data_IF_715376314022
#
_entry.id   IF_715376314022
#
_cell.length_a   1.000
_cell.length_b   1.000
_cell.length_c   1.000
_cell.angle_alpha   90.00
_cell.angle_beta   90.00
_cell.angle_gamma   90.00
#
_symmetry.space_group_name_H-M   'P 1'
#
loop_
_entity.id
_entity.type
_entity.pdbx_description
1 polymer ?
#
# COMPACT_ATOMS: atom_id res chain seq x y z
N UNK A 1 -17.58 -14.13 22.53
CA UNK A 1 -17.54 -12.54 23.31
C UNK A 1 -18.24 -11.46 22.72
N UNK A 2 -19.04 -11.28 23.39
CA UNK A 2 -19.79 -10.11 22.59
C UNK A 2 -19.18 -8.79 23.30
N UNK A 3 -18.83 -7.81 22.87
CA UNK A 3 -18.18 -6.27 23.47
C UNK A 3 -19.41 -5.40 23.51
N UNK A 4 -19.23 -4.44 24.53
CA UNK A 4 -20.07 -3.02 24.84
C UNK A 4 -21.45 -3.14 25.18
N UNK A 5 -21.55 -4.80 25.68
CA UNK A 5 -23.37 -5.41 25.43
C UNK A 5 -23.78 -5.27 24.04
N UNK A 6 -23.12 -5.03 22.85
CA UNK A 6 -23.38 -4.80 21.52
C UNK A 6 -23.50 -6.35 21.13
N UNK A 7 -24.38 -6.39 19.84
CA UNK A 7 -23.92 -7.18 19.26
C UNK A 7 -23.00 -8.02 18.38
N UNK A 8 -21.51 -7.09 18.88
CA UNK A 8 -20.54 -7.12 18.03
C UNK A 8 -19.76 -8.33 18.45
N UNK A 9 -18.99 -9.34 17.91
CA UNK A 9 -17.74 -9.72 18.60
C UNK A 9 -16.60 -9.47 17.83
N UNK A 10 -16.55 -9.76 19.57
CA UNK A 10 -14.66 -9.23 19.80
C UNK A 10 -13.54 -9.60 18.74
N UNK A 11 -13.72 -10.49 17.98
CA UNK A 11 -13.20 -10.60 16.81
C UNK A 11 -13.70 -9.84 15.62
N UNK A 12 -14.67 -9.52 15.35
CA UNK A 12 -15.31 -8.47 13.90
C UNK A 12 -14.47 -7.14 14.57
N UNK A 13 -14.34 -6.95 16.28
CA UNK A 13 -13.98 -5.83 16.63
C UNK A 13 -12.16 -5.48 16.48
N UNK A 14 -11.61 -6.77 16.57
CA UNK A 14 -10.53 -7.07 16.56
C UNK A 14 -9.67 -6.41 14.66
N UNK A 15 -10.50 -7.47 13.76
CA UNK A 15 -10.24 -7.30 12.41
C UNK A 15 -10.98 -5.56 12.23
N UNK A 16 -11.21 -5.06 12.82
CA UNK A 16 -12.18 -3.57 12.58
C UNK A 16 -10.66 -2.84 12.86
N UNK A 17 -9.77 -3.05 13.73
CA UNK A 17 -9.16 -2.20 14.33
C UNK A 17 -7.97 -2.73 13.77
N UNK A 18 -7.44 -3.90 13.41
CA UNK A 18 -6.65 -4.43 11.91
C UNK A 18 -6.12 -3.29 10.81
N UNK A 19 -7.76 -3.46 10.20
CA UNK A 19 -7.98 -2.79 8.95
C UNK A 19 -7.68 -1.44 8.95
N UNK A 20 -8.34 -0.74 9.85
CA UNK A 20 -7.87 0.62 10.29
C UNK A 20 -6.68 0.97 10.03
N UNK A 21 -5.81 0.39 11.14
CA UNK A 21 -4.23 0.82 11.24
C UNK A 21 -4.08 0.01 9.32
N UNK A 22 -4.34 -0.53 8.91
CA UNK A 22 -4.26 -1.06 7.39
C UNK A 22 -4.20 0.01 6.55
N UNK A 23 -5.36 0.80 6.73
CA UNK A 23 -5.90 1.83 5.95
C UNK A 23 -5.25 3.28 5.96
N UNK A 24 -4.96 3.60 7.47
CA UNK A 24 -3.82 4.28 7.78
C UNK A 24 -2.54 4.63 7.04
N UNK A 25 -2.11 3.21 7.50
CA UNK A 25 -0.75 2.80 6.94
C UNK A 25 -0.51 2.87 5.33
N UNK A 26 -1.32 2.43 4.70
CA UNK A 26 -1.84 2.99 3.20
C UNK A 26 -2.44 3.78 2.69
N UNK A 27 -2.86 4.89 3.44
CA UNK A 27 -3.09 6.19 3.12
C UNK A 27 -1.74 6.77 3.19
N UNK A 28 -1.06 7.05 4.17
CA UNK A 28 0.27 7.79 4.42
C UNK A 28 1.57 7.15 3.18
N UNK A 29 1.09 6.14 3.16
CA UNK A 29 2.27 5.13 2.28
C UNK A 29 1.42 6.02 0.85
N UNK A 30 0.21 6.07 0.33
CA UNK A 30 -0.26 6.83 -1.08
C UNK A 30 -0.31 8.35 -1.08
N UNK A 31 -0.13 8.92 -0.11
CA UNK A 31 0.06 10.61 0.34
C UNK A 31 1.93 10.79 -0.39
N UNK A 32 2.51 9.85 0.31
CA UNK A 32 4.29 9.86 -0.16
C UNK A 32 4.92 9.21 -1.63
N UNK A 33 3.56 8.82 -2.29
CA UNK A 33 4.03 8.24 -3.82
C UNK A 33 2.42 8.24 -3.92
N UNK A 34 2.27 9.35 -4.66
CA UNK A 34 0.70 9.86 -5.12
C UNK A 34 0.19 9.48 -6.36
N UNK A 35 1.73 9.26 -7.33
CA UNK A 35 1.70 8.61 -8.91
C UNK A 35 1.33 6.96 -8.67
N UNK A 36 1.41 6.50 -7.91
CA UNK A 36 1.55 4.63 -7.83
C UNK A 36 -0.40 4.59 -7.51
N UNK A 37 -1.45 4.83 -8.37
CA UNK A 37 -2.83 5.03 -8.62
C UNK A 37 -3.27 3.55 -7.81
N UNK A 38 -2.30 2.35 -8.05
CA UNK A 38 -3.28 1.27 -7.72
C UNK A 38 -3.34 1.48 -6.19
N UNK A 39 -2.88 1.84 -4.82
CA UNK A 39 -2.62 2.25 -3.91
C UNK A 39 -3.83 2.72 -3.22
N UNK A 40 -4.40 3.66 -3.93
CA UNK A 40 -5.33 4.50 -4.16
C UNK A 40 -6.88 3.38 -4.53
N UNK A 41 -6.47 2.65 -5.42
CA UNK A 41 -7.82 1.41 -5.73
C UNK A 41 -7.89 0.14 -4.41
N UNK A 42 -6.50 0.27 -4.17
CA UNK A 42 -6.74 -0.78 -2.92
C UNK A 42 -7.20 0.26 -1.87
N UNK A 43 -6.68 1.05 -1.16
CA UNK A 43 -7.18 1.64 -0.36
C UNK A 43 -8.86 1.87 -0.13
N UNK A 44 -9.36 1.90 -1.45
CA UNK A 44 -10.87 2.31 -1.36
C UNK A 44 -11.71 0.63 -1.27
N UNK A 45 -10.55 0.45 -1.86
CA UNK A 45 -11.45 -1.49 -1.19
C UNK A 45 -10.59 -2.06 0.53
N UNK A 46 -9.99 -1.33 1.24
CA UNK A 46 -10.17 -1.92 2.69
C UNK A 46 -11.04 -0.40 3.49
N UNK A 47 -11.40 0.69 2.94
CA UNK A 47 -12.47 0.82 3.30
C UNK A 47 -14.14 0.80 3.07
N UNK A 48 -14.00 0.18 2.31
CA UNK A 48 -15.44 -0.70 2.23
C UNK A 48 -15.44 -1.68 2.83
N UNK A 49 -14.18 -2.72 3.39
CA UNK A 49 -14.02 -3.82 4.01
C UNK A 49 -14.29 -3.36 5.79
N UNK A 50 -13.81 -2.74 5.98
CA UNK A 50 -13.73 -1.73 7.57
C UNK A 50 -15.32 -1.00 7.25
N UNK A 51 -15.76 -0.14 6.47
CA UNK A 51 -17.12 0.03 6.29
C UNK A 51 -18.47 -1.17 6.71
N UNK A 52 -18.13 -2.48 5.74
CA UNK A 52 -18.25 -3.49 5.62
C UNK A 52 -18.87 -4.08 7.34
N UNK A 53 -17.31 -4.47 7.91
CA UNK A 53 -17.27 -5.05 8.83
C UNK A 53 -18.28 -4.39 10.34
N UNK A 54 -18.05 -2.95 10.35
CA UNK A 54 -18.38 -1.94 10.98
C UNK A 54 -20.18 -2.50 11.17
N UNK A 55 -20.68 -2.04 9.73
CA UNK A 55 -22.13 -1.93 9.62
C UNK A 55 -22.70 -3.77 9.96
N UNK A 56 -21.86 -4.68 9.28
CA UNK A 56 -22.68 -6.02 9.38
C UNK A 56 -22.04 -6.59 10.96
N UNK A 57 -20.96 -5.38 11.90
CA UNK A 57 -20.98 -5.84 13.24
C UNK A 57 -21.98 -5.33 14.21
N UNK A 58 -22.29 -4.37 13.56
CA UNK A 58 -23.12 -3.52 14.60
C UNK A 58 -24.74 -3.39 14.09
N UNK A 59 -25.02 -3.90 13.15
CA UNK A 59 -26.52 -3.80 12.71
C UNK A 59 -27.13 -5.45 12.59
N UNK A 60 -28.10 -5.93 13.11
CA UNK A 60 -29.02 -5.40 13.72
C UNK A 60 -28.87 -4.89 15.27
N UNK A 61 -28.87 -3.35 15.58
CA UNK A 61 -29.02 -3.54 17.28
C UNK A 61 -30.16 -3.22 17.19
N UNK A 62 -31.17 -3.41 18.50
CA UNK A 62 -32.78 -2.94 18.10
C UNK A 62 -32.51 -1.63 19.56
N UNK A 63 -30.95 -1.36 20.50
CA UNK A 63 -30.80 -0.56 21.24
C UNK A 63 -30.55 0.87 19.99
N UNK A 64 -30.21 0.82 18.83
CA UNK A 64 -29.80 1.58 18.06
C UNK A 64 -31.31 2.23 17.74
N UNK A 65 -30.97 3.80 17.47
CA UNK A 65 -32.54 4.79 17.40
C UNK A 65 -32.86 4.41 15.59
N UNK A 66 -31.76 4.12 14.86
CA UNK A 66 -32.18 3.53 13.86
C UNK A 66 -33.17 2.66 13.73
N UNK A 67 -34.44 2.33 12.99
CA UNK A 67 -34.90 1.14 12.72
C UNK A 67 -34.31 0.13 12.06
N UNK A 68 -34.78 -0.81 12.63
CA UNK A 68 -34.15 -2.39 12.37
C UNK A 68 -34.06 -2.80 11.29
N UNK A 69 -35.17 -2.33 10.24
CA UNK A 69 -35.37 -2.13 9.11
C UNK A 69 -34.08 -0.94 8.07
N UNK A 70 -33.86 -0.20 8.49
CA UNK A 70 -33.01 0.44 7.62
C UNK A 70 -31.32 -0.23 8.11
N UNK A 71 -31.12 -0.61 9.33
CA UNK A 71 -29.85 -1.02 9.75
C UNK A 71 -29.63 -2.17 9.09
N UNK A 72 -30.74 -3.30 8.88
CA UNK A 72 -30.22 -4.09 7.44
C UNK A 72 -29.92 -4.02 6.33
N UNK A 73 -31.19 -3.18 5.74
CA UNK A 73 -30.57 -2.53 4.54
C UNK A 73 -29.18 -2.19 4.44
N UNK A 74 -29.02 -1.59 5.39
CA UNK A 74 -27.17 -0.66 5.51
C UNK A 74 -26.37 -1.37 5.50
N UNK A 75 -26.20 -2.92 6.58
CA UNK A 75 -25.42 -3.96 6.67
C UNK A 75 -25.74 -4.83 5.17
N UNK A 76 -26.76 -5.03 4.56
CA UNK A 76 -26.32 -6.15 3.12
C UNK A 76 -26.05 -5.14 2.28
N UNK A 77 -26.33 -3.66 2.14
CA UNK A 77 -25.67 -3.14 1.11
C UNK A 77 -24.58 -2.58 1.58
N UNK A 78 -23.85 -2.48 2.41
CA UNK A 78 -22.81 -2.52 2.41
C UNK A 78 -21.61 -3.75 2.01
N UNK A 79 -22.31 -5.11 1.63
CA UNK A 79 -21.92 -6.17 1.23
C UNK A 79 -21.64 -5.68 -0.23
N UNK A 80 -23.04 -5.94 -0.15
CA UNK A 80 -22.94 -5.50 -2.00
C UNK A 80 -22.14 -4.43 -2.79
N UNK A 81 -22.09 -3.26 -1.65
CA UNK A 81 -21.10 -2.25 -1.96
C UNK A 81 -19.55 -2.55 -2.31
N UNK A 82 -19.46 -3.57 -1.54
CA UNK A 82 -18.08 -4.07 -1.71
C UNK A 82 -18.30 -5.41 -2.34
N UNK A 83 -18.65 -6.09 -2.98
CA UNK A 83 -18.82 -6.68 -3.80
C UNK A 83 -18.53 -6.14 -4.95
N UNK A 84 -19.51 -5.22 -5.02
CA UNK A 84 -19.48 -4.37 -6.76
C UNK A 84 -18.14 -3.60 -6.68
N UNK A 85 -17.22 -3.65 -5.79
CA UNK A 85 -16.52 -3.18 -6.34
C UNK A 85 -14.76 -4.04 -6.90
N UNK A 86 -14.85 -5.18 -6.72
CA UNK A 86 -14.16 -6.03 -6.90
C UNK A 86 -13.21 -5.97 -8.53
N UNK A 87 -14.56 -5.80 -9.23
CA UNK A 87 -14.15 -5.75 -10.88
C UNK A 87 -13.88 -4.94 -11.21
N UNK A 88 -14.05 -3.81 -10.78
CA UNK A 88 -13.52 -2.69 -10.68
C UNK A 88 -12.30 -2.17 -10.09
N UNK A 89 -11.74 -2.90 -9.36
CA UNK A 89 -10.49 -2.78 -8.65
C UNK A 89 -9.81 -3.49 -9.33
N UNK A 90 -10.18 -4.90 -9.90
CA UNK A 90 -9.65 -5.28 -10.45
C UNK A 90 -8.80 -4.75 -12.32
N UNK A 91 -10.23 -4.39 -12.80
CA UNK A 91 -10.48 -3.39 -14.20
C UNK A 91 -9.11 -2.74 -13.77
N UNK A 92 -8.96 -1.34 -13.19
CA UNK A 92 -8.05 -0.38 -12.75
C UNK A 92 -6.82 -0.71 -12.50
N UNK A 93 -6.78 -1.51 -11.39
CA UNK A 93 -5.17 -1.68 -10.70
C UNK A 93 -4.65 -2.53 -11.42
N UNK A 94 -4.80 -3.46 -11.96
CA UNK A 94 -4.01 -4.89 -12.62
C UNK A 94 -4.81 -4.54 -14.75
N UNK A 95 -5.20 -3.27 -14.85
CA UNK A 95 -5.82 -2.95 -16.53
C UNK A 95 -6.52 -4.72 -17.09
N UNK A 96 -6.98 -5.03 -16.16
CA UNK A 96 -7.67 -6.24 -16.94
C UNK A 96 -8.75 -5.56 -17.94
N UNK A 97 -8.70 -5.44 -19.01
CA UNK A 97 -9.89 -4.82 -20.35
C UNK A 97 -10.58 -5.61 -20.44
N UNK A 98 -10.54 -7.25 -20.29
CA UNK A 98 -11.74 -7.73 -20.35
C UNK A 98 -13.06 -7.26 -19.26
N UNK A 99 -12.22 -6.88 -18.19
CA UNK A 99 -13.52 -6.88 -17.11
C UNK A 99 -14.31 -5.39 -17.28
N UNK A 100 -13.90 -4.63 -18.54
CA UNK A 100 -14.29 -3.64 -18.63
C UNK A 100 -15.71 -3.34 -18.27
N UNK A 101 -16.54 -4.18 -18.99
CA UNK A 101 -18.09 -4.22 -18.96
C UNK A 101 -18.84 -5.05 -17.66
N UNK A 102 -18.29 -5.30 -17.09
CA UNK A 102 -18.26 -6.09 -15.59
C UNK A 102 -18.11 -5.15 -14.43
N UNK A 103 -17.25 -4.58 -14.76
CA UNK A 103 -16.80 -2.79 -13.82
C UNK A 103 -17.43 -1.89 -14.07
N UNK A 104 -18.22 -1.85 -14.92
CA UNK A 104 -18.82 -0.73 -15.26
C UNK A 104 -20.70 -0.82 -15.15
N UNK A 105 -20.67 -1.77 -16.44
CA UNK A 105 -22.36 -2.17 -16.05
C UNK A 105 -22.77 -3.31 -15.77
N UNK A 106 -22.19 -4.25 -15.87
CA UNK A 106 -22.57 -5.92 -15.32
C UNK A 106 -22.97 -5.83 -13.69
N UNK A 107 -21.74 -5.44 -12.90
CA UNK A 107 -22.24 -5.19 -11.24
C UNK A 107 -23.40 -4.25 -11.20
N UNK A 108 -23.60 -2.87 -11.58
CA UNK A 108 -24.59 -2.44 -11.52
C UNK A 108 -26.12 -3.29 -11.39
N UNK A 109 -26.38 -3.90 -12.85
CA UNK A 109 -27.18 -4.51 -13.26
C UNK A 109 -27.71 -5.85 -12.71
N UNK A 110 -26.14 -6.81 -12.07
CA UNK A 110 -26.45 -8.13 -11.21
C UNK A 110 -26.28 -8.13 -9.97
N UNK A 111 -26.13 -7.05 -9.33
CA UNK A 111 -25.52 -6.89 -8.05
C UNK A 111 -26.35 -5.97 -7.74
N UNK A 112 -26.44 -4.32 -7.78
CA UNK A 112 -26.57 -3.02 -7.45
C UNK A 112 -28.33 -2.82 -7.62
N UNK A 113 -28.94 -3.38 -8.69
CA UNK A 113 -30.26 -3.33 -9.42
C UNK A 113 -31.05 -4.31 -8.23
N UNK A 114 -30.81 -5.68 -8.53
CA UNK A 114 -31.40 -7.01 -7.55
C UNK A 114 -31.40 -6.23 -5.98
N UNK A 115 -30.23 -5.90 -5.39
CA UNK A 115 -29.85 -5.01 -4.19
C UNK A 115 -31.31 -4.07 -4.28
N UNK A 116 -31.38 -2.70 -4.91
CA UNK A 116 -32.46 -1.23 -4.51
C UNK A 116 -33.60 -2.23 -4.51
N UNK A 117 -33.68 -3.39 -5.77
CA UNK A 117 -35.25 -3.41 -5.97
C UNK A 117 -35.70 -4.62 -4.65
N UNK A 118 -34.87 -5.70 -4.12
CA UNK A 118 -35.38 -6.55 -3.15
C UNK A 118 -35.41 -5.81 -1.86
N UNK A 119 -34.30 -5.35 -1.30
CA UNK A 119 -33.73 -4.58 0.00
C UNK A 119 -34.56 -3.37 0.48
N UNK A 120 -34.20 -2.24 -1.10
CA UNK A 120 -34.03 -0.86 -0.82
C UNK A 120 -36.00 -0.36 -0.66
N UNK A 121 -36.40 -1.60 -2.09
CA UNK A 121 -38.14 -1.27 -2.27
C UNK A 121 -38.89 -2.24 -1.29
N UNK A 122 -38.60 -3.25 -1.57
CA UNK A 122 -39.44 -4.25 -1.52
C UNK A 122 -39.55 -4.32 0.05
N UNK A 123 -38.18 -4.83 0.53
CA UNK A 123 -37.99 -5.22 2.24
C UNK A 123 -38.79 -3.64 3.01
N UNK A 124 -38.32 -2.61 2.50
CA UNK A 124 -39.19 -1.51 2.99
C UNK A 124 -40.31 -1.34 3.18
N UNK A 125 -41.26 -1.87 2.31
CA UNK A 125 -42.72 -1.80 2.56
C UNK A 125 -43.07 -3.06 3.38
N UNK A 126 -42.30 -4.33 2.87
CA UNK A 126 -43.29 -5.77 3.36
C UNK A 126 -42.61 -5.85 4.58
N UNK A 127 -41.51 -5.92 5.01
CA UNK A 127 -40.78 -5.82 6.42
C UNK A 127 -40.00 -6.92 6.44
N UNK A 128 -40.26 -8.07 5.12
CA UNK A 128 -39.80 -9.60 5.49
C UNK A 128 -39.01 -9.45 4.85
N UNK A 129 -37.67 -9.93 5.68
CA UNK A 129 -36.30 -10.01 5.68
C UNK A 129 -35.77 -11.32 4.40
N UNK A 130 -36.51 -12.13 5.41
CA UNK A 130 -36.22 -13.83 4.89
C UNK A 130 -36.75 -13.71 3.47
N UNK A 131 -38.33 -12.90 2.70
CA UNK A 131 -38.25 -12.96 1.24
C UNK A 131 -37.44 -11.88 0.86
N UNK A 132 -36.82 -10.90 0.95
CA UNK A 132 -35.57 -10.34 0.51
C UNK A 132 -34.93 -11.19 0.26
N UNK A 133 -33.89 -11.93 1.28
CA UNK A 133 -32.84 -12.89 1.18
C UNK A 133 -33.04 -13.88 0.35
N UNK A 134 -33.88 -14.77 -0.02
CA UNK A 134 -34.40 -15.90 -0.84
C UNK A 134 -34.19 -15.18 -1.92
N UNK A 135 -34.93 -14.52 -2.75
CA UNK A 135 -35.90 -14.27 -3.90
C UNK A 135 -34.10 -13.02 -4.31
N UNK A 136 -33.79 -12.10 -3.56
CA UNK A 136 -32.88 -10.89 -3.86
C UNK A 136 -31.69 -11.38 -4.24
N UNK A 137 -30.85 -12.11 -3.40
CA UNK A 137 -29.97 -13.38 -3.64
C UNK A 137 -29.62 -14.16 -4.45
N UNK A 138 -31.10 -14.59 -5.00
CA UNK A 138 -30.36 -15.69 -6.48
C UNK A 138 -29.69 -15.11 -7.75
N UNK A 139 -30.23 -13.74 -8.37
CA UNK A 139 -29.12 -13.04 -9.53
C UNK A 139 -28.05 -12.98 -8.83
N UNK A 140 -27.47 -12.22 -7.74
CA UNK A 140 -26.18 -11.77 -7.31
C UNK A 140 -25.40 -13.01 -7.06
N UNK A 141 -25.86 -14.34 -6.58
CA UNK A 141 -25.27 -15.18 -6.37
C UNK A 141 -24.94 -16.31 -7.37
N UNK A 142 -25.74 -16.63 -8.52
CA UNK A 142 -25.08 -16.55 -9.96
C UNK A 142 -24.09 -16.09 -10.72
N UNK A 143 -24.03 -14.74 -10.54
CA UNK A 143 -23.38 -13.53 -10.97
C UNK A 143 -22.00 -13.39 -10.23
N UNK A 144 -22.15 -13.80 -8.96
CA UNK A 144 -20.60 -13.54 -8.24
C UNK A 144 -19.77 -15.12 -8.58
N UNK A 145 -20.53 -16.12 -8.77
CA UNK A 145 -20.03 -17.44 -9.95
C UNK A 145 -19.17 -17.28 -10.80
N UNK A 146 -19.76 -16.52 -11.69
CA UNK A 146 -19.98 -16.53 -12.91
C UNK A 146 -18.71 -15.39 -12.70
N UNK A 147 -18.68 -14.22 -12.22
CA UNK A 147 -17.51 -13.14 -11.93
C UNK A 147 -16.08 -13.72 -11.57
N UNK A 148 -16.42 -14.71 -10.68
CA UNK A 148 -14.88 -15.19 -10.19
C UNK A 148 -14.31 -16.11 -11.48
N UNK A 149 -15.31 -16.55 -11.73
CA UNK A 149 -14.16 -16.96 -13.45
C UNK A 149 -14.12 -16.58 -14.43
N UNK A 150 -14.46 -15.93 -14.58
CA UNK A 150 -14.47 -14.60 -15.52
C UNK A 150 -13.25 -13.80 -15.04
N UNK A 151 -13.02 -13.43 -13.94
CA UNK A 151 -12.01 -12.88 -13.10
C UNK A 151 -10.75 -13.85 -13.46
N UNK A 152 -10.87 -14.92 -12.83
CA UNK A 152 -9.71 -16.00 -13.05
C UNK A 152 -9.03 -15.83 -14.11
N UNK A 153 -10.02 -16.51 -15.17
CA UNK A 153 -9.74 -16.52 -16.54
C UNK A 153 -9.04 -15.17 -17.76
N UNK A 154 -9.17 -13.86 -16.96
CA UNK A 154 -8.79 -12.54 -17.38
C UNK A 154 -7.20 -12.77 -16.55
N UNK A 155 -6.99 -13.41 -15.23
CA UNK A 155 -5.72 -13.12 -14.50
C UNK A 155 -5.20 -14.36 -15.89
N UNK A 156 -5.71 -15.59 -15.81
CA UNK A 156 -4.92 -16.60 -16.90
C UNK A 156 -4.33 -16.36 -18.21
N UNK A 157 -5.24 -15.68 -18.65
CA UNK A 157 -4.63 -14.88 -20.12
C UNK A 157 -4.17 -13.75 -19.89
N UNK A 158 -3.73 -13.19 -18.59
CA UNK A 158 -2.60 -12.17 -18.54
C UNK A 158 -1.30 -12.90 -18.24
N UNK A 159 -1.51 -13.93 -17.78
CA UNK A 159 -0.49 -14.74 -17.40
C UNK A 159 0.58 -15.20 -18.58
N UNK A 160 -0.33 -15.57 -19.22
CA UNK A 160 -0.01 -16.29 -20.57
C UNK A 160 0.46 -15.01 -21.97
N UNK A 161 0.12 -14.14 -21.89
CA UNK A 161 0.20 -13.25 -22.58
C UNK A 161 2.07 -12.59 -22.16
N UNK A 162 2.23 -12.63 -20.69
CA UNK A 162 3.50 -11.60 -20.41
C UNK A 162 4.78 -12.65 -20.47
N UNK A 163 4.51 -13.73 -21.36
CA UNK A 163 5.74 -14.16 -21.48
C UNK A 163 7.21 -13.64 -20.94
N UNK A 164 8.24 -13.25 -19.95
CA UNK A 164 9.37 -12.76 -19.86
C UNK A 164 8.70 -11.12 -19.26
N UNK A 165 8.20 -11.18 -18.76
CA UNK A 165 7.82 -9.62 -17.41
C UNK A 165 8.64 -9.35 -16.68
N UNK A 166 9.59 -8.37 -16.92
CA UNK A 166 10.88 -8.03 -15.71
C UNK A 166 10.27 -7.73 -14.35
N UNK A 167 8.73 -7.57 -13.47
CA UNK A 167 8.15 -7.56 -13.24
C UNK A 167 7.78 -8.37 -12.35
N UNK A 168 8.30 -9.57 -11.85
CA UNK A 168 7.45 -11.07 -10.82
C UNK A 168 6.37 -10.54 -10.36
N UNK A 169 6.55 -9.32 -9.36
CA UNK A 169 5.99 -9.24 -8.06
C UNK A 169 4.36 -8.54 -8.24
N UNK A 170 4.15 -8.09 -9.63
CA UNK A 170 2.69 -7.82 -9.81
C UNK A 170 1.99 -8.82 -10.19
N UNK A 171 2.44 -9.85 -10.85
CA UNK A 171 1.91 -11.06 -10.56
C UNK A 171 1.33 -11.90 -9.43
N UNK A 172 2.41 -12.07 -8.66
CA UNK A 172 1.78 -12.35 -7.39
C UNK A 172 0.69 -11.78 -6.64
N UNK A 173 1.08 -10.63 -6.54
CA UNK A 173 0.21 -9.60 -6.57
C UNK A 173 -1.39 -9.84 -6.28
N UNK A 174 -1.44 -9.86 -8.22
CA UNK A 174 -2.78 -9.71 -8.70
C UNK A 174 -3.41 -11.30 -8.15
N UNK A 175 -2.44 -12.65 -7.94
CA UNK A 175 -3.06 -13.90 -7.39
C UNK A 175 -3.51 -13.79 -5.98
N UNK A 176 -2.75 -12.88 -5.06
CA UNK A 176 -3.00 -12.89 -4.08
C UNK A 176 -3.82 -12.06 -3.17
N UNK A 177 -4.38 -10.95 -4.09
CA UNK A 177 -5.55 -10.45 -4.03
C UNK A 177 -7.14 -10.85 -4.11
N UNK A 178 -6.81 -11.85 -5.35
CA UNK A 178 -7.51 -12.94 -5.76
C UNK A 178 -8.28 -13.70 -4.70
N UNK A 179 -7.35 -14.24 -3.91
CA UNK A 179 -7.31 -15.35 -3.15
C UNK A 179 -7.77 -15.00 -2.14
N UNK A 180 -7.95 -13.53 -1.51
CA UNK A 180 -8.25 -12.81 -0.60
C UNK A 180 -9.72 -12.29 -0.96
N UNK A 181 -9.80 -12.19 -2.03
CA UNK A 181 -11.18 -11.70 -2.37
C UNK A 181 -12.23 -12.90 -2.95
N UNK A 182 -11.62 -14.01 -3.13
CA UNK A 182 -12.19 -14.81 -3.50
C UNK A 182 -13.20 -15.80 -2.45
N UNK A 183 -13.29 -15.67 -1.18
CA UNK A 183 -14.13 -16.29 -0.15
C UNK A 183 -15.78 -15.28 -0.51
N UNK A 184 -15.41 -13.97 -0.83
CA UNK A 184 -16.97 -13.16 -0.75
C UNK A 184 -17.91 -13.76 -1.94
N UNK A 185 -17.24 -15.02 -2.14
CA UNK A 185 -18.42 -15.75 -3.56
C UNK A 185 -19.74 -15.97 -2.71
N UNK A 186 -19.03 -16.90 -1.84
CA UNK A 186 -19.70 -17.74 -0.53
C UNK A 186 -20.79 -16.88 0.18
N UNK A 187 -20.56 -15.48 0.20
CA UNK A 187 -21.10 -14.64 0.90
C UNK A 187 -22.64 -14.58 1.00
N UNK A 188 -23.03 -15.13 -0.46
CA UNK A 188 -24.47 -15.55 -0.87
C UNK A 188 -24.91 -16.68 -0.65
N UNK A 189 -23.92 -17.60 -0.27
CA UNK A 189 -24.52 -18.90 0.32
C UNK A 189 -24.28 -18.74 2.01
N UNK A 190 -23.69 -18.19 2.44
CA UNK A 190 -23.61 -18.14 3.73
C UNK A 190 -24.68 -17.16 4.46
N UNK A 191 -25.24 -16.40 3.65
CA UNK A 191 -26.61 -15.64 4.08
C UNK A 191 -27.44 -16.73 3.86
N UNK A 192 -27.64 -17.49 2.89
CA UNK A 192 -28.83 -18.44 2.28
C UNK A 192 -28.36 -19.54 3.56
N UNK A 193 -27.41 -20.19 4.34
CA UNK A 193 -27.45 -21.19 5.06
C UNK A 193 -27.26 -20.99 6.89
N UNK A 194 -28.12 -19.44 6.77
CA UNK A 194 -27.50 -19.14 8.28
C UNK A 194 -26.19 -18.96 8.89
N UNK A 195 -24.89 -19.21 8.07
CA UNK A 195 -23.79 -19.14 8.88
C UNK A 195 -23.00 -18.29 9.83
N UNK A 196 -22.63 -18.62 10.59
CA UNK A 196 -22.48 -17.78 12.00
C UNK A 196 -21.23 -16.90 11.59
N UNK A 197 -21.71 -15.61 11.96
CA UNK A 197 -21.47 -14.11 11.85
C UNK A 197 -20.04 -14.34 12.02
N UNK A 198 -19.32 -14.98 12.92
CA UNK A 198 -17.78 -15.09 12.88
C UNK A 198 -17.19 -16.11 12.18
N UNK A 199 -17.57 -16.90 11.22
CA UNK A 199 -17.13 -17.77 9.98
C UNK A 199 -16.69 -16.54 9.04
N UNK A 200 -17.78 -15.97 8.89
CA UNK A 200 -17.95 -14.83 7.42
C UNK A 200 -17.20 -14.26 8.19
N UNK A 201 -16.50 -13.08 9.11
CA UNK A 201 -16.01 -12.12 9.33
C UNK A 201 -14.53 -12.67 9.37
N UNK A 202 -14.03 -14.18 10.08
CA UNK A 202 -13.02 -14.64 10.05
C UNK A 202 -12.31 -14.82 8.64
N UNK A 203 -13.32 -15.88 7.47
CA UNK A 203 -13.17 -15.94 6.20
C UNK A 203 -12.82 -15.11 5.43
N UNK A 204 -13.78 -13.74 5.31
CA UNK A 204 -13.64 -12.49 4.34
C UNK A 204 -12.25 -11.70 4.89
N UNK A 205 -11.86 -11.87 6.16
CA UNK A 205 -10.77 -10.81 6.55
C UNK A 205 -9.30 -11.31 6.50
N UNK A 206 -9.70 -12.35 6.72
CA UNK A 206 -7.85 -13.22 6.81
C UNK A 206 -7.10 -13.01 5.77
N UNK A 207 -7.23 -13.11 4.49
CA UNK A 207 -7.18 -13.02 3.30
C UNK A 207 -6.22 -11.52 2.78
N UNK A 208 -7.17 -10.67 3.73
CA UNK A 208 -6.93 -9.04 3.51
C UNK A 208 -5.23 -8.77 4.60
N UNK A 209 -5.54 -9.35 6.00
CA UNK A 209 -4.76 -9.35 6.97
C UNK A 209 -3.69 -9.60 6.42
N UNK A 210 -3.43 -11.11 5.86
CA UNK A 210 -1.95 -11.92 5.25
C UNK A 210 -1.26 -10.43 3.64
N UNK A 211 -2.20 -10.42 3.30
CA UNK A 211 -1.77 -9.32 1.86
C UNK A 211 -1.02 -8.08 2.09
N UNK A 212 -1.52 -7.66 3.28
CA UNK A 212 -1.86 -5.77 4.05
C UNK A 212 0.04 -6.05 4.55
N UNK A 213 -0.15 -7.41 5.35
CA UNK A 213 1.02 -7.89 6.30
C UNK A 213 2.36 -8.25 5.02
N UNK A 214 2.07 -8.91 4.12
CA UNK A 214 3.07 -9.31 3.12
C UNK A 214 3.72 -7.96 2.37
N UNK A 215 2.26 -7.07 2.39
CA UNK A 215 2.85 -5.45 1.57
C UNK A 215 3.29 -4.96 2.36
N UNK A 216 3.45 -4.58 3.97
CA UNK A 216 4.54 -3.91 4.62
C UNK A 216 5.77 -4.45 4.76
N UNK A 217 5.82 -5.83 5.10
CA UNK A 217 6.96 -6.60 5.28
C UNK A 217 7.90 -6.23 3.81
N UNK A 218 7.20 -6.26 2.88
CA UNK A 218 7.52 -6.67 1.47
C UNK A 218 8.72 -4.72 1.20
N UNK A 219 7.64 -4.06 1.78
CA UNK A 219 7.92 -2.34 1.82
C UNK A 219 9.13 -1.99 2.75
N UNK A 220 8.81 -2.28 3.80
CA UNK A 220 10.00 -2.31 4.66
C UNK A 220 11.29 -2.77 4.53
N UNK A 221 11.55 -4.37 3.59
CA UNK A 221 12.25 -4.65 3.53
C UNK A 221 13.19 -3.99 1.96
N UNK A 222 12.95 -3.58 1.55
CA UNK A 222 12.96 -2.92 -0.10
C UNK A 222 13.15 -1.35 0.39
N UNK A 223 12.47 -0.40 1.47
CA UNK A 223 13.58 0.50 1.94
C UNK A 223 14.79 0.18 2.74
N UNK A 224 14.87 -0.95 3.54
CA UNK A 224 16.04 -1.23 3.98
C UNK A 224 17.22 -1.16 2.81
N UNK A 225 16.97 -2.17 1.86
CA UNK A 225 18.12 -2.43 0.51
C UNK A 225 18.11 -0.65 -0.09
N UNK A 226 16.90 -0.53 -0.20
CA UNK A 226 17.71 1.06 -0.82
C UNK A 226 18.82 1.94 0.07
N UNK A 227 18.33 1.84 2.00
CA UNK A 227 19.08 2.78 2.79
C UNK A 227 20.52 1.99 3.00
N UNK A 228 20.76 0.59 2.72
CA UNK A 228 21.74 -0.13 2.47
C UNK A 228 22.56 0.06 1.51
N UNK A 229 21.96 0.26 0.49
CA UNK A 229 22.61 0.88 -1.02
C UNK A 229 23.12 1.89 -0.95
N UNK A 230 22.42 2.69 -0.27
CA UNK A 230 23.24 4.44 -0.06
C UNK A 230 23.92 4.18 1.05
N UNK A 231 23.94 3.68 1.95
CA UNK A 231 25.00 3.76 2.93
C UNK A 231 26.49 2.76 2.20
N UNK A 232 25.99 1.72 1.59
CA UNK A 232 27.06 1.51 0.84
C UNK A 232 28.12 2.08 -0.04
N UNK A 233 27.18 2.66 -0.98
CA UNK A 233 27.53 3.90 -1.85
C UNK A 233 28.59 4.73 -1.40
N UNK A 234 28.35 5.20 -0.31
CA UNK A 234 28.92 6.45 0.35
C UNK A 234 30.06 6.20 1.72
N UNK A 235 29.74 4.94 1.93
CA UNK A 235 31.39 3.90 2.53
C UNK A 235 32.12 3.91 1.19
N UNK A 236 31.73 3.43 -0.09
CA UNK A 236 32.77 3.37 -1.10
C UNK A 236 33.42 4.56 -1.68
N UNK A 237 32.32 5.84 -1.65
CA UNK A 237 32.85 6.92 -1.76
C UNK A 237 33.81 8.08 -0.67
N UNK A 238 33.47 7.08 0.33
CA UNK A 238 34.83 7.93 1.76
C UNK A 238 36.05 7.30 1.49
N UNK A 239 35.77 6.05 0.76
CA UNK A 239 36.78 5.04 1.15
C UNK A 239 37.57 5.59 -0.15
N UNK A 240 36.86 5.89 -1.47
CA UNK A 240 37.63 6.69 -2.42
C UNK A 240 38.54 7.85 -2.48
N UNK A 241 37.57 8.79 -1.49
CA UNK A 241 38.21 9.87 -1.02
C UNK A 241 39.53 10.03 -0.47
N UNK A 242 39.65 9.06 0.59
CA UNK A 242 40.98 8.91 1.65
C UNK A 242 42.11 8.21 0.67
N UNK A 243 41.38 7.50 -0.37
CA UNK A 243 42.89 7.13 -1.24
C UNK A 243 43.29 8.09 -2.12
N UNK A 244 42.87 8.61 -2.78
CA UNK A 244 43.23 9.72 -3.28
C UNK A 244 43.92 10.49 -2.25
N UNK A 245 43.62 10.88 -1.14
CA UNK A 245 44.39 11.62 -0.19
C UNK A 245 45.46 11.16 0.21
N UNK A 246 45.57 9.90 0.04
CA UNK A 246 47.05 8.92 0.46
C UNK A 246 47.66 9.15 -0.76
N UNK A 247 47.55 8.98 -2.12
CA UNK A 247 48.15 8.65 -3.30
C UNK A 247 48.69 10.24 -3.60
N UNK A 248 48.43 11.41 -3.02
CA UNK A 248 48.78 12.73 -2.80
C UNK A 248 49.95 12.98 -1.53
N UNK A 249 49.74 12.25 -0.70
CA UNK A 249 50.34 12.15 0.41
C UNK A 249 50.32 13.45 1.74
N UNK A 250 48.87 13.55 1.37
CA UNK A 250 47.86 14.34 2.27
C UNK A 250 48.08 13.69 3.53
N UNK A 251 48.47 14.69 4.61
CA UNK A 251 48.82 14.08 6.37
C UNK A 251 46.90 14.55 6.83
N UNK A 252 47.10 13.51 8.16
CA UNK A 252 45.67 13.41 8.36
C UNK A 252 45.08 15.13 8.74
N UNK A 253 45.78 16.12 9.20
CA UNK A 253 45.11 18.01 9.21
C UNK A 253 44.57 18.17 7.60
N UNK A 254 45.88 18.04 6.77
CA UNK A 254 45.25 18.10 5.46
C UNK A 254 44.18 17.46 4.91
N UNK A 255 43.97 16.33 5.06
CA UNK A 255 42.63 15.14 4.40
C UNK A 255 41.10 15.94 4.94
N UNK A 256 41.40 16.15 6.53
CA UNK A 256 40.34 17.13 7.23
C UNK A 256 40.00 18.49 6.74
N UNK A 257 41.15 19.44 6.48
CA UNK A 257 41.05 20.67 5.69
C UNK A 257 40.52 20.47 4.35
N UNK A 258 40.84 19.34 3.37
CA UNK A 258 40.58 19.31 1.95
C UNK A 258 39.25 18.78 1.70
N UNK A 259 38.83 17.98 3.17
CA UNK A 259 37.25 17.33 2.89
C UNK A 259 36.21 18.55 2.94
N UNK A 260 36.73 19.96 3.44
CA UNK A 260 35.85 20.77 4.14
C UNK A 260 35.76 21.60 3.40
N UNK A 261 36.81 21.57 2.31
CA UNK A 261 37.20 22.71 1.55
C UNK A 261 36.31 22.08 -0.09
N UNK A 262 36.56 20.80 -0.39
CA UNK A 262 35.51 20.37 -1.17
C UNK A 262 33.81 20.38 -0.76
N UNK A 263 33.32 19.85 0.70
CA UNK A 263 32.13 20.38 0.91
C UNK A 263 31.90 21.73 0.31
N UNK A 264 32.37 22.63 -0.20
CA UNK A 264 32.12 23.93 -0.32
C UNK A 264 32.14 25.42 0.74
N UNK A 265 32.43 25.15 2.11
CA UNK A 265 32.85 26.02 3.30
C UNK A 265 33.89 26.48 3.25
N UNK A 266 33.55 28.07 3.15
CA UNK A 266 34.78 29.15 3.11
C UNK A 266 35.58 29.04 4.46
N UNK A 267 36.68 29.76 4.43
CA UNK A 267 38.35 29.45 5.19
C UNK A 267 37.88 29.82 6.60
N UNK A 268 37.66 30.81 6.96
CA UNK A 268 36.88 31.64 8.15
C UNK A 268 35.76 30.43 8.76
N UNK A 269 34.74 29.63 8.14
CA UNK A 269 34.29 28.27 8.75
C UNK A 269 34.95 27.45 9.34
N UNK A 270 35.67 27.27 8.25
CA UNK A 270 36.69 26.06 8.14
C UNK A 270 37.39 26.10 9.64
N UNK A 271 38.12 27.55 9.80
CA UNK A 271 39.06 27.55 10.81
C UNK A 271 38.23 27.54 12.18
N UNK A 272 36.83 27.75 12.06
CA UNK A 272 36.27 27.87 13.60
C UNK A 272 35.22 26.37 13.83
N UNK A 273 35.11 25.63 12.48
CA UNK A 273 34.94 24.49 13.15
C UNK A 273 36.48 23.50 13.25
N UNK A 274 37.67 23.78 12.99
CA UNK A 274 38.59 23.38 13.42
C UNK A 274 39.13 23.75 14.68
N UNK A 275 38.77 24.49 15.17
CA UNK A 275 39.21 25.63 16.16
C UNK A 275 40.52 25.84 15.90
N UNK A 276 41.01 26.53 14.64
CA UNK A 276 42.54 26.48 14.40
C UNK A 276 42.26 28.33 13.74
N UNK A 277 43.97 29.33 13.71
CA UNK A 277 43.29 30.34 13.12
C UNK A 277 43.24 30.12 11.37
N UNK A 278 42.63 31.48 11.15
CA UNK A 278 42.46 31.37 9.22
C UNK A 278 43.28 31.20 8.52
N UNK A 279 44.51 32.02 9.17
CA UNK A 279 46.28 31.83 8.66
C UNK A 279 46.63 30.49 8.75
N UNK A 280 46.33 29.84 9.56
CA UNK A 280 46.44 28.50 9.61
C UNK A 280 45.69 27.47 8.55
N UNK A 281 44.63 27.52 8.53
CA UNK A 281 43.76 27.03 7.13
C UNK A 281 44.59 27.45 5.97
N UNK A 282 44.89 28.47 5.59
CA UNK A 282 45.59 28.91 4.55
C UNK A 282 46.34 28.67 4.31
N UNK A 283 47.63 28.55 5.07
CA UNK A 283 48.93 27.60 5.35
C UNK A 283 48.76 26.24 4.99
N UNK A 284 47.59 25.64 5.65
CA UNK A 284 47.19 23.99 4.80
C UNK A 284 46.92 24.09 3.60
N UNK A 285 45.82 24.75 3.20
CA UNK A 285 45.28 24.94 1.73
C UNK A 285 46.51 25.10 0.74
N UNK A 286 47.65 26.10 1.55
CA UNK A 286 48.65 25.96 0.02
C UNK A 286 49.48 24.43 -0.14
N UNK A 287 49.39 23.85 0.86
CA UNK A 287 50.34 23.02 1.00
C UNK A 287 49.49 22.27 0.17
N UNK A 288 48.18 21.66 0.30
CA UNK A 288 47.12 20.90 -0.46
C UNK A 288 47.19 20.72 -2.04
N UNK A 289 47.26 22.08 -2.27
CA UNK A 289 47.64 22.88 -3.67
C UNK A 289 49.04 22.39 -4.24
N UNK A 290 50.15 22.39 -3.58
CA UNK A 290 50.90 22.01 -3.90
C UNK A 290 51.03 20.19 -4.17
N UNK A 291 51.01 19.71 -3.09
CA UNK A 291 50.86 18.43 -3.04
C UNK A 291 49.90 17.84 -3.76
N UNK A 292 48.93 18.31 -4.29
CA UNK A 292 47.83 17.97 -5.73
C UNK A 292 48.01 18.50 -7.01
N UNK A 293 49.03 19.33 -7.05
CA UNK A 293 49.57 20.17 -7.96
C UNK A 293 48.27 20.61 -8.73
N UNK A 294 47.09 21.34 -8.24
CA UNK A 294 46.50 22.33 -8.78
C UNK A 294 45.58 23.56 -7.93
N UNK A 295 44.92 24.47 -9.39
CA UNK A 295 45.82 25.84 -7.99
C UNK A 295 44.04 26.23 -7.96
N UNK A 296 42.67 25.37 -8.14
CA UNK A 296 41.74 25.80 -7.80
C UNK A 296 40.65 24.72 -6.82
N UNK A 297 39.76 25.34 -6.53
CA UNK A 297 38.89 24.28 -5.13
C UNK A 297 37.94 23.11 -6.26
N UNK A 298 37.68 23.28 -7.47
CA UNK A 298 36.70 22.89 -8.47
C UNK A 298 37.90 21.32 -8.69
N UNK A 299 39.53 21.92 -9.47
CA UNK A 299 40.24 20.92 -9.65
C UNK A 299 40.91 20.21 -8.84
N UNK A 300 40.53 20.64 -7.49
CA UNK A 300 40.69 20.04 -5.59
C UNK A 300 39.55 18.25 -6.07
N UNK A 301 38.45 18.93 -5.81
CA UNK A 301 37.73 18.47 -5.93
C UNK A 301 37.46 17.36 -6.96
N UNK A 302 37.70 16.93 -8.13
CA UNK A 302 37.72 16.21 -9.52
C UNK A 302 39.40 15.93 -8.93
N UNK A 303 40.33 15.89 -8.39
CA UNK A 303 42.07 15.06 -8.23
C UNK A 303 41.18 14.24 -6.86
N UNK A 304 40.47 14.97 -6.40
CA UNK A 304 39.98 14.12 -4.67
C UNK A 304 38.81 12.41 -5.00
N UNK A 305 38.50 13.00 -6.55
CA UNK A 305 36.98 12.25 -6.49
C UNK A 305 35.98 12.65 -5.60
N UNK A 306 35.90 13.98 -5.57
CA UNK A 306 34.68 14.72 -4.54
C UNK A 306 33.75 15.04 -5.79
N UNK A 307 33.57 15.14 -6.96
CA UNK A 307 33.11 14.85 -8.08
C UNK A 307 31.91 14.19 -7.70
N UNK A 308 32.38 12.96 -7.87
CA UNK A 308 31.81 11.77 -7.65
C UNK A 308 30.43 11.86 -6.65
N UNK A 309 30.93 12.32 -5.53
CA UNK A 309 30.82 12.62 -3.95
C UNK A 309 29.31 12.89 -4.16
N UNK A 310 28.74 14.27 -5.40
CA UNK A 310 28.23 15.02 -5.11
C UNK A 310 26.99 15.20 -6.05
N UNK A 311 26.72 14.51 -6.68
CA UNK A 311 25.57 13.42 -7.83
C UNK A 311 24.42 13.31 -6.82
N UNK A 312 23.59 14.45 -6.93
CA UNK A 312 22.41 14.49 -5.99
C UNK A 312 21.56 12.85 -6.46
#
# INVERSE_FOLDING_TARGET
MLVFDSELHVLTLVFCLLEFGMCCYQLVHYLSFPQDKRRLWYLVLLVLLVFYNITGGLFPDPRIEISVRLQNIIAYGSGFLMASYFPFYFYKAFKLQKLRFHAIYGVQIFLMLPYIFFFVLIYRITGNLEFATSYGMIVPGLYSVFMFITLLNAIRIKIGLRKKSPYPYRLVHMIMVYAAVSPWICMTVFAYFNIAQWIEVLVTNSGFVIITGLFIARSVKHSRLQMAKKLGKKQERKKLFSRYCESFNLSRREREIALLICKGMPYKDIAQVLFISESTVDNHVQRIFLKTAVNRKMQLQRKLGFIHLRLK
#
